data_IF_944584875528
#
_entry.id   IF_944584875528
#
_cell.length_a   1.000
_cell.length_b   1.000
_cell.length_c   1.000
_cell.angle_alpha   90.00
_cell.angle_beta   90.00
_cell.angle_gamma   90.00
#
_symmetry.space_group_name_H-M   'P 1'
#
loop_
_entity.id
_entity.type
_entity.pdbx_description
1 polymer ?
#
# COMPACT_ATOMS: atom_id res chain seq x y z
N UNK A 1 17.67 -8.50 -12.64
CA UNK A 1 16.62 -7.46 -13.51
C UNK A 1 15.55 -8.26 -13.81
N UNK A 2 15.82 -8.61 -14.77
CA UNK A 2 14.59 -9.81 -14.80
C UNK A 2 14.32 -10.84 -14.17
N UNK A 3 15.72 -11.51 -13.51
CA UNK A 3 15.19 -12.83 -12.93
C UNK A 3 14.10 -12.05 -12.20
N UNK A 4 13.62 -11.27 -10.69
CA UNK A 4 12.83 -11.23 -9.98
C UNK A 4 11.34 -11.37 -10.84
N UNK A 5 11.13 -10.72 -11.91
CA UNK A 5 9.91 -10.55 -12.42
C UNK A 5 9.49 -11.66 -12.50
N UNK A 6 10.71 -12.62 -13.13
CA UNK A 6 10.47 -14.01 -13.34
C UNK A 6 10.02 -14.99 -12.10
N UNK A 7 10.60 -14.46 -11.08
CA UNK A 7 10.41 -15.15 -10.01
C UNK A 7 8.95 -15.07 -9.53
N UNK A 8 8.73 -13.50 -9.22
CA UNK A 8 7.12 -13.39 -9.38
C UNK A 8 6.27 -13.08 -9.76
N UNK A 9 6.48 -13.99 -11.41
CA UNK A 9 5.44 -13.69 -11.60
C UNK A 9 4.07 -13.72 -11.21
N UNK A 10 3.93 -14.47 -10.33
CA UNK A 10 2.10 -15.01 -9.62
C UNK A 10 2.22 -13.90 -9.03
N UNK A 11 2.94 -13.10 -8.41
CA UNK A 11 2.48 -11.44 -7.17
C UNK A 11 2.09 -10.37 -8.09
N UNK A 12 1.00 -10.05 -8.25
CA UNK A 12 -0.05 -9.21 -9.03
C UNK A 12 -0.42 -8.28 -7.95
N UNK A 13 -0.38 -7.11 -8.53
CA UNK A 13 -1.33 -5.62 -7.67
C UNK A 13 -2.25 -5.89 -7.35
N UNK A 14 -2.69 -5.65 -5.71
CA UNK A 14 -3.95 -5.79 -5.49
C UNK A 14 -4.42 -4.30 -4.87
N UNK A 15 -6.00 -4.24 -4.82
CA UNK A 15 -6.28 -3.35 -4.15
C UNK A 15 -6.14 -3.55 -2.73
N UNK A 16 -6.66 -2.58 -1.86
CA UNK A 16 -6.85 -2.91 -0.65
C UNK A 16 -8.59 -3.13 -0.66
N UNK A 17 -8.97 -3.93 0.84
CA UNK A 17 -10.45 -4.17 0.95
C UNK A 17 -10.53 -2.55 1.81
N UNK A 18 -12.46 -2.25 1.52
CA UNK A 18 -13.03 -1.36 2.06
C UNK A 18 -12.46 -0.80 3.42
N UNK A 19 -12.40 -2.59 4.28
CA UNK A 19 -12.00 -2.17 5.70
C UNK A 19 -10.56 -1.79 5.88
N UNK A 20 -9.82 -2.72 4.70
CA UNK A 20 -8.23 -2.56 4.64
C UNK A 20 -8.16 -1.12 4.47
N UNK A 21 -8.67 -0.70 3.28
CA UNK A 21 -8.32 0.64 3.00
C UNK A 21 -8.71 1.46 3.72
N UNK A 22 -9.62 1.40 4.60
CA UNK A 22 -9.99 2.27 6.10
C UNK A 22 -9.07 2.16 7.23
N UNK A 23 -8.95 0.81 8.03
CA UNK A 23 -7.76 0.99 8.86
C UNK A 23 -6.42 1.77 7.95
N UNK A 24 -6.34 1.37 6.96
CA UNK A 24 -5.05 1.84 6.39
C UNK A 24 -5.30 3.84 6.43
N UNK A 25 -6.15 4.57 6.08
CA UNK A 25 -6.27 5.49 6.48
C UNK A 25 -5.97 6.02 7.50
N UNK A 26 -6.77 5.87 8.52
CA UNK A 26 -6.88 5.87 9.65
C UNK A 26 -5.67 6.09 9.96
N UNK A 27 -4.83 4.69 10.27
CA UNK A 27 -3.06 4.70 10.68
C UNK A 27 -2.38 5.46 9.70
N UNK A 28 -2.90 5.95 8.82
CA UNK A 28 -1.19 6.26 8.28
C UNK A 28 -1.72 7.97 8.09
N UNK A 29 -3.20 8.66 8.50
CA UNK A 29 -3.60 9.70 8.78
C UNK A 29 -3.17 10.44 10.11
N UNK A 30 -2.50 9.83 10.97
CA UNK A 30 -2.02 9.71 12.26
C UNK A 30 -0.34 10.60 12.23
N UNK A 31 0.63 10.43 10.94
CA UNK A 31 1.14 10.59 10.46
C UNK A 31 1.23 11.64 9.69
N UNK A 32 0.51 11.65 8.36
CA UNK A 32 0.47 12.36 7.54
C UNK A 32 -1.21 12.55 7.10
N UNK A 33 -1.92 13.66 7.07
CA UNK A 33 -3.07 13.53 6.41
C UNK A 33 -2.79 12.89 5.19
N UNK A 34 -4.26 12.30 4.45
CA UNK A 34 -4.25 11.72 3.31
C UNK A 34 -5.56 11.44 3.12
N UNK A 35 -6.17 11.73 1.84
CA UNK A 35 -7.21 11.91 1.21
C UNK A 35 -7.23 10.89 0.19
N UNK A 36 -8.15 9.79 0.80
CA UNK A 36 -7.74 8.64 -0.57
C UNK A 36 -9.48 7.65 -0.45
N UNK A 37 -9.60 7.44 -1.53
CA UNK A 37 -10.46 6.23 -2.25
C UNK A 37 -10.13 4.90 -2.47
N UNK A 38 -8.77 5.09 -2.99
CA UNK A 38 -8.37 3.86 -3.86
C UNK A 38 -6.81 3.67 -3.03
N UNK A 39 -6.65 2.87 -2.81
CA UNK A 39 -4.85 2.23 -2.58
C UNK A 39 -4.51 0.94 -2.96
N UNK A 40 -3.63 1.07 -3.70
CA UNK A 40 -3.47 -0.15 -4.78
C UNK A 40 -1.68 -0.59 -4.34
N UNK A 41 -1.71 -1.82 -3.89
CA UNK A 41 -0.09 -2.13 -3.53
C UNK A 41 0.21 -3.13 -4.59
N UNK A 42 1.27 -2.56 -5.11
CA UNK A 42 2.44 -3.37 -6.66
C UNK A 42 3.27 -3.76 -5.77
N UNK A 43 3.86 -4.55 -6.07
CA UNK A 43 5.33 -5.11 -5.57
C UNK A 43 6.30 -4.83 -6.60
N UNK A 44 7.95 -3.82 -6.27
CA UNK A 44 8.80 -3.96 -6.93
C UNK A 44 9.96 -4.29 -7.84
N UNK A 45 9.78 -4.84 -8.60
CA UNK A 45 10.43 -5.69 -8.94
C UNK A 45 11.53 -5.34 -9.91
N UNK A 46 12.26 -3.78 -9.99
CA UNK A 46 13.48 -3.22 -10.28
C UNK A 46 14.34 -2.68 -8.95
N UNK A 47 13.86 -3.04 -7.42
CA UNK A 47 14.53 -2.50 -6.66
C UNK A 47 14.89 -3.36 -5.35
N UNK A 48 15.70 -3.06 -4.22
CA UNK A 48 15.89 -4.24 -3.22
C UNK A 48 14.32 -4.60 -3.27
N UNK A 49 14.89 -6.85 -3.35
CA UNK A 49 13.42 -7.05 -3.59
C UNK A 49 12.30 -6.72 -2.30
N UNK A 50 12.85 -6.44 -1.10
CA UNK A 50 11.50 -5.92 0.04
C UNK A 50 10.36 -4.82 -0.27
N UNK A 51 10.72 -4.08 -1.49
CA UNK A 51 9.82 -3.08 -1.62
C UNK A 51 8.64 -3.28 -2.37
N UNK A 52 7.21 -2.79 -2.16
CA UNK A 52 6.21 -2.09 -2.15
C UNK A 52 6.03 -0.75 -2.57
N UNK A 53 5.39 -0.41 -4.07
CA UNK A 53 4.79 0.88 -4.38
C UNK A 53 3.47 1.02 -3.78
N UNK A 54 3.24 1.77 -3.22
CA UNK A 54 1.38 2.31 -2.87
C UNK A 54 1.14 2.90 -3.74
N UNK A 55 0.36 2.75 -4.42
CA UNK A 55 -0.39 4.07 -5.29
C UNK A 55 -1.69 4.30 -5.04
N UNK A 56 -1.74 5.57 -4.62
CA UNK A 56 -2.92 6.11 -4.01
C UNK A 56 -3.83 7.11 -5.07
N UNK A 57 -5.44 6.95 -5.03
CA UNK A 57 -6.07 7.52 -5.97
C UNK A 57 -6.82 8.41 -4.72
N UNK A 58 -7.22 9.37 -5.62
CA UNK A 58 -8.92 9.69 -4.98
C UNK A 58 -9.85 10.55 -6.01
N UNK A 59 -11.12 10.30 -6.13
CA UNK A 59 -11.84 10.55 -7.63
C UNK A 59 -11.44 10.29 -8.80
N UNK A 60 -10.89 9.39 -8.97
CA UNK A 60 -10.12 8.93 -9.84
C UNK A 60 -8.58 9.62 -10.29
N UNK A 61 -8.44 10.24 -9.62
CA UNK A 61 -7.07 11.06 -9.52
C UNK A 61 -6.15 10.41 -8.95
N UNK A 62 -5.06 10.62 -9.58
CA UNK A 62 -3.51 10.10 -9.29
C UNK A 62 -3.19 11.05 -7.65
N UNK A 63 -3.03 10.46 -6.63
CA UNK A 63 -2.13 11.48 -5.21
C UNK A 63 -1.18 11.51 -5.47
N UNK A 64 -0.62 10.03 -4.39
CA UNK A 64 0.28 9.86 -4.65
C UNK A 64 1.26 8.69 -4.84
N UNK A 65 2.30 8.22 -4.70
CA UNK A 65 2.85 6.98 -4.83
C UNK A 65 3.97 6.88 -3.58
N UNK A 66 3.81 5.65 -3.05
CA UNK A 66 4.95 5.91 -1.72
C UNK A 66 5.59 4.39 -2.17
N UNK A 67 7.11 4.34 -1.55
CA UNK A 67 7.55 3.58 -1.13
C UNK A 67 8.01 2.66 0.35
N UNK A 68 6.87 1.53 0.23
CA UNK A 68 6.97 1.02 1.78
C UNK A 68 7.60 -0.64 1.70
N UNK A 69 7.93 -1.06 2.57
CA UNK A 69 7.89 -2.01 3.10
C UNK A 69 7.06 -2.80 3.29
N UNK A 70 6.92 -3.72 2.95
CA UNK A 70 5.31 -4.89 3.10
C UNK A 70 5.00 -4.65 4.63
N UNK A 71 5.94 -5.55 5.73
CA UNK A 71 5.62 -5.31 7.09
C UNK A 71 5.02 -3.67 7.38
N UNK A 72 5.72 -2.68 7.00
CA UNK A 72 5.09 -1.36 6.97
C UNK A 72 3.42 -1.00 6.69
N UNK A 73 3.60 -1.41 5.40
CA UNK A 73 2.09 -1.25 4.99
C UNK A 73 1.06 -2.37 5.90
N UNK A 74 1.40 -2.96 6.67
CA UNK A 74 0.53 -3.99 7.48
C UNK A 74 0.74 -3.54 8.73
N UNK A 75 1.88 -2.68 9.13
CA UNK A 75 2.01 -2.04 10.70
C UNK A 75 0.96 -0.88 10.73
N UNK A 76 1.12 0.13 9.25
CA UNK A 76 -0.11 1.25 9.17
C UNK A 76 -1.78 0.35 9.29
N UNK A 77 -1.75 -0.67 9.08
CA UNK A 77 -2.99 -1.13 9.11
C UNK A 77 -3.73 -1.36 9.99
N UNK A 78 -2.50 -2.11 11.39
CA UNK A 78 -2.98 -2.53 12.34
C UNK A 78 -2.51 -1.26 13.07
N UNK A 79 -2.16 -0.40 12.66
CA UNK A 79 -2.13 0.68 13.73
C UNK A 79 -3.91 1.34 14.07
N UNK A 80 -4.03 1.46 12.00
CA UNK A 80 -5.40 1.62 12.27
C UNK A 80 -6.65 1.18 12.60
N UNK A 81 -6.78 -0.86 12.97
CA UNK A 81 -7.53 -1.25 13.07
C UNK A 81 -7.72 -1.01 14.74
N UNK A 82 -6.58 -1.10 15.46
CA UNK A 82 -6.67 -0.89 16.89
C UNK A 82 -6.87 0.60 17.49
N UNK A 83 -7.37 1.65 16.66
CA UNK A 83 -7.65 2.99 16.96
C UNK A 83 -9.60 2.74 16.50
N UNK A 84 -9.77 1.73 15.83
CA UNK A 84 -11.81 1.35 15.21
C UNK A 84 -12.07 1.13 16.57
N UNK A 85 -11.16 0.09 17.65
CA UNK A 85 -12.45 -0.47 18.70
C UNK A 85 -12.72 0.61 19.85
#
# INVERSE_FOLDING_TARGET
MVEAKNEWKHVIPFKLSDQGLKHFLIGYNLQEKLEADIVTVWPSYKGRRDQYYVLIGNNNCFVKWLELLPNSIQEIIDIGSKKNI
#
